data_IF_896093518695
#
_entry.id   IF_896093518695
#
_cell.length_a   1.000
_cell.length_b   1.000
_cell.length_c   1.000
_cell.angle_alpha   90.00
_cell.angle_beta   90.00
_cell.angle_gamma   90.00
#
_symmetry.space_group_name_H-M   'P 1'
#
loop_
_entity.id
_entity.type
_entity.pdbx_description
1 polymer ?
#
# COMPACT_ATOMS: atom_id res chain seq x y z
N UNK A 1 17.13 2.60 9.64
CA UNK A 1 16.75 2.97 8.88
C UNK A 1 16.15 4.34 8.34
N UNK A 2 16.40 5.25 7.76
CA UNK A 2 15.16 6.51 8.29
C UNK A 2 13.96 6.06 7.41
N UNK A 3 12.74 6.08 8.09
CA UNK A 3 11.73 5.86 7.46
C UNK A 3 11.28 7.36 6.52
N UNK A 4 12.15 7.46 5.10
CA UNK A 4 11.84 9.07 4.36
C UNK A 4 10.36 8.52 3.65
N UNK A 5 9.50 9.27 4.46
CA UNK A 5 7.88 9.03 3.99
C UNK A 5 8.32 10.36 2.61
N UNK A 6 7.45 8.94 1.47
CA UNK A 6 7.35 10.21 0.00
C UNK A 6 7.17 11.87 0.11
N UNK A 7 6.64 12.28 1.59
CA UNK A 7 5.79 13.44 1.43
C UNK A 7 6.82 14.39 1.63
N UNK A 8 8.02 14.39 1.71
CA UNK A 8 9.03 15.38 1.83
C UNK A 8 9.34 16.13 0.43
N UNK A 9 8.30 17.51 1.00
CA UNK A 9 8.51 18.60 -0.15
C UNK A 9 7.35 18.47 -1.43
N UNK A 10 6.49 19.64 -1.42
CA UNK A 10 5.81 20.05 -2.63
C UNK A 10 5.86 19.43 -4.09
N UNK A 11 6.44 18.48 -4.65
CA UNK A 11 6.57 18.20 -5.55
C UNK A 11 5.44 17.09 -5.88
N UNK A 12 5.22 16.10 -4.95
CA UNK A 12 5.01 14.56 -4.66
C UNK A 12 3.44 14.15 -4.98
N UNK A 13 3.00 14.94 -4.35
CA UNK A 13 1.55 15.31 -4.66
C UNK A 13 0.92 16.48 -5.15
N UNK A 14 1.09 17.17 -6.05
CA UNK A 14 0.14 17.99 -6.45
C UNK A 14 -1.25 16.36 -7.10
N UNK A 15 -2.25 15.85 -6.28
CA UNK A 15 -2.97 15.69 -5.92
C UNK A 15 -3.65 16.66 -7.40
N UNK A 16 -3.82 16.03 -8.78
CA UNK A 16 -4.09 16.54 -9.57
C UNK A 16 -2.95 16.54 -11.18
N UNK A 17 -1.69 15.73 -10.95
CA UNK A 17 -2.20 14.79 -12.03
C UNK A 17 -1.10 13.83 -12.70
N UNK A 18 0.16 14.43 -13.25
CA UNK A 18 0.71 13.56 -13.74
C UNK A 18 1.43 12.38 -12.99
N UNK A 19 0.55 11.28 -12.88
CA UNK A 19 1.13 10.28 -11.63
C UNK A 19 2.13 9.54 -12.80
N UNK A 20 3.74 10.01 -13.20
CA UNK A 20 5.12 9.35 -13.75
C UNK A 20 5.38 8.89 -12.35
N UNK A 21 5.33 7.11 -12.61
CA UNK A 21 6.03 6.63 -11.94
C UNK A 21 7.69 6.55 -11.56
N UNK A 22 7.73 6.87 -13.18
CA UNK A 22 9.47 7.48 -13.05
C UNK A 22 9.91 8.54 -12.39
N UNK A 23 9.09 9.51 -12.40
CA UNK A 23 9.61 10.79 -11.69
C UNK A 23 9.16 11.02 -10.48
N UNK A 24 8.32 10.02 -10.00
CA UNK A 24 8.36 9.68 -8.37
C UNK A 24 9.73 9.20 -7.86
N UNK A 25 10.37 8.15 -8.89
CA UNK A 25 11.89 7.73 -8.39
C UNK A 25 12.98 8.86 -8.48
N UNK A 26 12.69 9.81 -8.77
CA UNK A 26 13.96 10.62 -9.38
C UNK A 26 14.68 11.27 -7.90
N UNK A 27 15.86 11.19 -8.12
CA UNK A 27 16.14 11.60 -6.22
C UNK A 27 15.80 13.04 -6.36
N UNK A 28 15.40 13.84 -5.63
CA UNK A 28 15.65 14.90 -5.19
C UNK A 28 16.65 15.50 -5.31
N UNK A 29 16.83 16.72 -5.78
CA UNK A 29 18.53 17.48 -5.80
C UNK A 29 19.63 16.60 -6.05
N UNK A 30 19.59 15.85 -6.77
CA UNK A 30 20.37 14.09 -7.01
C UNK A 30 21.24 13.96 -5.41
N UNK A 31 20.01 13.87 -4.54
CA UNK A 31 19.93 12.91 -3.17
C UNK A 31 19.74 11.19 -3.76
N UNK A 32 19.84 10.66 -2.44
CA UNK A 32 19.75 9.06 -2.55
C UNK A 32 18.46 8.80 -3.37
N UNK A 33 18.18 7.66 -4.13
CA UNK A 33 16.56 7.24 -4.44
C UNK A 33 15.34 7.60 -3.59
N UNK A 34 14.62 8.10 -3.40
CA UNK A 34 13.55 8.15 -2.67
C UNK A 34 12.59 6.62 -2.57
N UNK A 35 12.57 6.29 -1.05
CA UNK A 35 11.57 5.45 -0.63
C UNK A 35 9.94 6.12 -0.89
N UNK A 36 9.05 4.95 -1.82
CA UNK A 36 8.34 5.64 -2.27
C UNK A 36 7.00 4.77 -1.10
N UNK A 37 6.19 5.57 -0.40
CA UNK A 37 4.87 4.99 0.36
C UNK A 37 3.59 5.29 -0.27
N UNK A 38 2.80 3.60 -0.28
CA UNK A 38 1.68 4.53 -1.32
C UNK A 38 0.67 3.73 -0.04
N UNK A 39 -0.77 3.82 -0.20
CA UNK A 39 -1.71 3.19 0.35
C UNK A 39 -2.64 2.87 -0.26
N UNK A 40 -3.06 1.39 -0.85
CA UNK A 40 -4.01 0.77 -2.00
C UNK A 40 -5.34 1.47 -1.15
N UNK A 41 -5.27 1.25 -0.27
CA UNK A 41 -6.76 1.51 0.05
C UNK A 41 -7.41 2.95 0.82
N UNK A 42 -5.93 3.67 0.51
CA UNK A 42 -6.33 5.06 1.04
C UNK A 42 -5.82 5.13 2.62
N UNK A 43 -6.44 6.01 3.13
CA UNK A 43 -6.24 6.39 4.87
C UNK A 43 -6.16 7.61 4.95
N UNK A 44 -6.39 8.53 6.59
CA UNK A 44 -6.82 9.14 6.98
C UNK A 44 -6.46 10.78 6.68
N UNK A 45 -5.09 10.27 5.91
CA UNK A 45 -5.05 11.85 5.84
C UNK A 45 -5.01 11.94 4.45
N UNK A 46 -5.39 11.25 3.52
CA UNK A 46 -5.64 11.70 1.98
C UNK A 46 -7.41 11.65 2.57
N UNK A 47 -7.75 12.77 1.60
CA UNK A 47 -9.29 12.52 1.32
C UNK A 47 -9.96 13.53 0.09
N UNK A 48 -11.04 13.19 0.07
CA UNK A 48 -11.79 13.72 -1.18
C UNK A 48 -13.22 14.97 -0.91
N UNK A 49 -13.61 15.49 -1.53
CA UNK A 49 -14.94 16.23 -1.50
C UNK A 49 -15.91 15.68 -1.81
N UNK A 50 -17.07 16.16 -2.63
CA UNK A 50 -18.35 15.72 -3.16
C UNK A 50 -18.13 16.24 -4.59
N UNK A 51 -17.18 16.30 -5.46
CA UNK A 51 -16.23 16.60 -6.84
C UNK A 51 -15.61 15.89 -7.12
N UNK A 52 -15.06 15.07 -6.32
CA UNK A 52 -14.11 14.20 -6.18
C UNK A 52 -12.35 14.90 -6.41
N UNK A 53 -12.47 16.43 -6.04
CA UNK A 53 -11.59 16.57 -5.77
C UNK A 53 -10.20 15.65 -4.81
N UNK A 54 -9.16 15.12 -4.86
CA UNK A 54 -8.29 14.93 -3.63
C UNK A 54 -7.20 15.56 -3.20
N UNK A 55 -7.20 15.21 -2.14
CA UNK A 55 -5.72 16.12 -1.32
C UNK A 55 -5.45 15.42 -0.54
N UNK A 56 -4.33 15.68 -0.17
CA UNK A 56 -3.54 15.12 1.23
C UNK A 56 -3.57 16.44 2.62
N UNK A 57 -3.50 15.77 3.49
CA UNK A 57 -3.99 16.75 4.31
C UNK A 57 -2.27 16.54 4.95
N UNK A 58 -1.78 17.84 5.19
CA UNK A 58 -0.57 18.53 5.65
C UNK A 58 -0.59 19.06 7.11
N UNK A 59 0.20 19.01 7.55
CA UNK A 59 0.47 19.87 8.88
C UNK A 59 1.37 20.89 8.71
N UNK A 60 1.30 21.89 9.26
CA UNK A 60 2.43 23.11 9.28
C UNK A 60 2.90 22.79 11.17
N UNK A 61 4.10 24.17 11.33
CA UNK A 61 4.25 23.66 12.46
C UNK A 61 3.63 24.25 13.80
N UNK A 62 2.28 24.75 13.34
CA UNK A 62 1.63 25.14 14.32
C UNK A 62 0.39 24.52 14.75
N UNK A 63 -0.05 23.40 14.19
CA UNK A 63 -1.05 22.18 13.71
C UNK A 63 -0.90 20.70 13.78
N UNK A 64 -1.60 20.01 14.69
CA UNK A 64 -1.22 18.53 15.03
C UNK A 64 -2.36 18.04 14.18
N UNK A 65 -1.62 16.95 13.69
CA UNK A 65 -2.25 16.26 12.74
C UNK A 65 -3.80 16.06 12.82
N UNK A 66 -4.36 15.99 13.97
CA UNK A 66 -6.26 15.50 14.29
C UNK A 66 -7.08 16.52 14.28
N UNK A 67 -6.08 17.97 14.56
CA UNK A 67 -7.05 19.47 13.60
C UNK A 67 -6.70 19.64 12.34
N UNK A 68 -5.72 19.18 11.90
CA UNK A 68 -5.88 19.55 10.13
C UNK A 68 -6.87 18.93 9.61
N UNK A 69 -6.92 17.48 9.99
CA UNK A 69 -8.31 16.41 9.40
C UNK A 69 -9.45 17.23 10.01
N UNK A 70 -9.74 17.77 10.91
CA UNK A 70 -10.75 18.35 11.80
C UNK A 70 -11.02 19.24 10.67
N UNK A 71 -10.38 19.97 10.91
CA UNK A 71 -10.21 21.72 9.58
C UNK A 71 -10.82 20.57 8.10
N UNK A 72 -10.46 19.74 7.99
CA UNK A 72 -10.49 19.63 6.51
C UNK A 72 -12.12 19.12 6.06
N UNK A 73 -12.66 18.14 7.20
CA UNK A 73 -13.97 17.92 7.42
C UNK A 73 -14.56 18.56 7.47
N UNK A 74 -14.53 20.16 8.41
CA UNK A 74 -15.31 21.03 8.37
C UNK A 74 -15.59 21.57 6.51
N UNK A 75 -14.69 21.47 6.07
CA UNK A 75 -14.69 21.51 4.63
C UNK A 75 -15.50 21.14 3.70
N UNK A 76 -15.83 19.82 3.84
CA UNK A 76 -16.58 18.88 3.59
C UNK A 76 -15.83 17.75 2.50
N UNK A 77 -14.13 17.72 3.42
CA UNK A 77 -13.58 16.70 2.59
C UNK A 77 -14.10 16.03 3.96
N UNK A 78 -13.72 14.26 3.26
CA UNK A 78 -14.02 13.04 4.07
C UNK A 78 -12.68 12.30 3.57
N UNK A 79 -12.37 11.54 4.19
CA UNK A 79 -10.90 10.55 4.28
C UNK A 79 -11.31 9.65 3.12
N UNK A 80 -10.47 9.70 2.47
CA UNK A 80 -10.17 8.46 1.55
C UNK A 80 -9.87 7.51 1.35
N UNK A 81 -10.61 6.35 2.24
CA UNK A 81 -10.58 4.99 2.50
C UNK A 81 -11.52 4.28 2.38
N UNK A 82 -11.04 2.81 1.71
CA UNK A 82 -11.86 1.64 1.35
C UNK A 82 -11.23 0.59 2.80
N UNK A 83 -12.52 0.38 3.32
CA UNK A 83 -12.33 -0.13 4.74
C UNK A 83 -12.79 -1.87 4.27
N UNK A 84 -14.49 -1.66 4.00
CA UNK A 84 -15.47 -2.92 4.13
C UNK A 84 -15.76 -3.17 2.58
N UNK A 85 -16.38 -4.47 2.58
CA UNK A 85 -17.28 -4.92 1.95
C UNK A 85 -16.79 -5.99 0.80
N UNK A 86 -16.81 -6.46 -0.09
CA UNK A 86 -16.31 -7.58 -1.03
C UNK A 86 -15.06 -7.13 -1.63
N UNK A 87 -14.56 -7.80 -2.44
CA UNK A 87 -13.04 -7.71 -3.19
C UNK A 87 -13.68 -6.55 -4.48
N UNK A 88 -14.90 -7.07 -4.96
CA UNK A 88 -15.29 -6.29 -5.73
C UNK A 88 -15.84 -4.74 -5.46
N UNK A 89 -16.33 -4.50 -4.41
CA UNK A 89 -17.24 -3.19 -3.76
C UNK A 89 -15.74 -2.67 -3.73
N UNK A 90 -14.34 -2.98 -2.75
CA UNK A 90 -13.38 -2.52 -2.78
C UNK A 90 -12.63 -1.99 -4.23
N UNK A 91 -12.59 -3.00 -5.25
CA UNK A 91 -12.67 -2.44 -6.48
C UNK A 91 -12.60 -1.31 -7.08
N UNK A 92 -14.21 -1.14 -6.68
CA UNK A 92 -15.07 -0.71 -7.72
C UNK A 92 -14.87 0.96 -6.60
N UNK A 93 -14.71 1.25 -5.64
CA UNK A 93 -14.44 2.30 -4.81
C UNK A 93 -12.93 2.82 -4.88
N UNK A 94 -11.48 2.05 -4.91
CA UNK A 94 -10.56 2.02 -5.48
C UNK A 94 -10.74 2.78 -7.43
N UNK A 95 -11.40 2.57 -7.92
CA UNK A 95 -11.73 3.05 -9.72
C UNK A 95 -12.24 4.40 -9.95
N UNK A 96 -13.01 4.72 -8.59
CA UNK A 96 -13.72 5.96 -8.48
C UNK A 96 -12.71 7.15 -8.06
N UNK A 97 -11.56 6.59 -7.29
CA UNK A 97 -10.76 7.78 -6.56
C UNK A 97 -9.52 7.71 -7.70
N UNK A 98 -9.20 8.74 -8.31
CA UNK A 98 -7.79 9.02 -8.96
C UNK A 98 -6.38 8.70 -8.59
N UNK A 99 -6.56 8.98 -6.99
CA UNK A 99 -4.90 8.40 -6.31
C UNK A 99 -4.79 6.99 -6.54
N UNK A 100 -6.40 6.50 -5.60
CA UNK A 100 -6.33 4.77 -5.28
C UNK A 100 -6.32 3.83 -6.84
N UNK A 101 -6.57 4.76 -8.01
CA UNK A 101 -6.58 3.96 -9.60
C UNK A 101 -5.30 3.95 -9.77
N UNK A 102 -4.56 5.60 -9.58
CA UNK A 102 -3.21 5.49 -10.20
C UNK A 102 -2.49 4.29 -9.32
N UNK A 103 -2.23 4.02 -7.98
CA UNK A 103 -1.91 3.38 -7.14
C UNK A 103 -2.27 1.74 -7.88
N UNK A 104 -3.31 1.55 -8.12
CA UNK A 104 -3.73 -0.01 -8.63
C UNK A 104 -3.07 -0.51 -9.18
N UNK A 105 -3.37 1.23 -10.77
CA UNK A 105 -3.09 0.44 -12.12
C UNK A 105 -1.28 0.87 -12.27
N UNK A 106 -0.90 1.42 -11.42
CA UNK A 106 0.20 1.72 -12.22
C UNK A 106 1.32 0.87 -10.81
N UNK A 107 1.09 1.15 -9.61
CA UNK A 107 1.98 1.46 -8.72
C UNK A 107 2.24 -0.15 -8.58
N UNK A 108 0.90 -0.91 -8.70
CA UNK A 108 0.78 -2.15 -8.02
C UNK A 108 1.41 -2.99 -9.02
N UNK A 109 1.16 -2.92 -10.82
CA UNK A 109 1.76 -3.58 -11.81
C UNK A 109 3.04 -3.32 -11.97
N UNK A 110 4.30 -2.30 -11.31
CA UNK A 110 5.66 -2.00 -11.19
C UNK A 110 6.64 -2.22 -10.34
N UNK A 111 5.95 -3.61 -9.40
CA UNK A 111 6.47 -4.04 -8.35
C UNK A 111 7.60 -4.56 -8.93
N UNK A 112 8.86 -4.26 -8.31
CA UNK A 112 10.27 -5.45 -8.44
C UNK A 112 10.03 -6.55 -8.22
N UNK A 113 10.76 -7.73 -8.63
CA UNK A 113 10.98 -9.17 -8.71
C UNK A 113 11.07 -9.77 -7.61
N UNK A 114 10.99 -8.82 -6.23
CA UNK A 114 11.48 -9.47 -4.66
C UNK A 114 10.03 -8.83 -4.43
N UNK A 115 9.03 -8.85 -3.55
CA UNK A 115 8.02 -8.91 -2.66
C UNK A 115 7.90 -9.35 -1.01
N UNK A 116 8.09 -8.55 -0.44
CA UNK A 116 7.64 -8.79 1.27
C UNK A 116 6.83 -8.66 1.37
N UNK A 117 5.73 -9.68 1.97
CA UNK A 117 4.54 -9.24 2.62
C UNK A 117 4.55 -9.66 4.35
N UNK A 118 4.09 -8.48 4.80
CA UNK A 118 4.28 -8.51 6.57
C UNK A 118 3.09 -8.08 7.28
N UNK A 119 2.42 -8.60 7.88
CA UNK A 119 0.87 -8.47 8.51
C UNK A 119 -0.22 -8.50 7.77
N UNK A 120 0.11 -9.18 6.63
CA UNK A 120 -1.04 -8.98 5.54
C UNK A 120 -1.30 -10.60 5.70
N UNK A 121 -2.75 -11.25 5.68
CA UNK A 121 -3.52 -11.75 5.79
C UNK A 121 -3.47 -13.02 4.44
N UNK A 122 -3.75 -11.32 3.32
CA UNK A 122 -4.15 -12.19 2.08
C UNK A 122 -5.37 -12.68 2.00
N UNK A 123 -6.40 -11.97 2.66
CA UNK A 123 -7.67 -12.78 2.55
C UNK A 123 -8.87 -12.58 1.39
N UNK A 124 -9.89 -13.55 1.39
CA UNK A 124 -10.20 -13.19 0.17
C UNK A 124 -10.75 -12.04 -0.35
N UNK A 125 -11.18 -10.97 0.67
CA UNK A 125 -11.31 -9.55 0.44
C UNK A 125 -10.31 -8.79 -0.18
N UNK A 126 -9.40 -8.99 -0.13
CA UNK A 126 -8.34 -8.93 -0.85
C UNK A 126 -8.22 -9.04 -2.44
N UNK A 127 -9.14 -10.00 -2.87
CA UNK A 127 -8.30 -10.52 -4.02
C UNK A 127 -8.23 -9.88 -5.34
N UNK A 128 -8.71 -8.80 -5.65
CA UNK A 128 -8.54 -7.57 -6.14
C UNK A 128 -7.15 -6.89 -6.26
N UNK A 129 -6.73 -7.14 -4.71
CA UNK A 129 -5.18 -6.61 -4.68
C UNK A 129 -4.05 -7.78 -5.09
N UNK A 130 -4.60 -8.79 -4.20
CA UNK A 130 -4.02 -10.23 -4.80
C UNK A 130 -3.64 -10.49 -6.38
N UNK A 131 -4.71 -10.68 -6.79
CA UNK A 131 -4.92 -10.74 -8.53
C UNK A 131 -3.77 -9.55 -9.01
N UNK A 132 -4.13 -8.45 -8.55
CA UNK A 132 -3.15 -7.19 -9.37
C UNK A 132 -1.85 -7.43 -9.38
N UNK A 133 -1.27 -7.64 -8.04
CA UNK A 133 0.39 -7.56 -7.50
C UNK A 133 0.64 -8.83 -8.59
N UNK A 134 -0.01 -10.58 -7.87
CA UNK A 134 0.63 -11.32 -8.47
C UNK A 134 0.64 -12.02 -9.86
N UNK A 135 -0.24 -11.57 -10.71
CA UNK A 135 -0.57 -11.68 -12.25
C UNK A 135 0.85 -11.04 -12.88
N UNK A 136 1.79 -10.30 -12.04
CA UNK A 136 2.88 -9.70 -12.99
C UNK A 136 3.88 -10.64 -12.62
N UNK A 137 4.13 -11.07 -13.93
CA UNK A 137 5.37 -12.15 -14.90
C UNK A 137 6.64 -11.63 -13.72
N UNK A 138 7.12 -10.60 -14.04
CA UNK A 138 8.05 -9.66 -12.93
C UNK A 138 8.26 -10.81 -11.58
N UNK A 139 7.55 -10.54 -11.09
CA UNK A 139 7.48 -11.38 -9.55
C UNK A 139 8.47 -12.80 -9.22
N UNK A 140 9.42 -12.71 -9.19
CA UNK A 140 10.14 -13.86 -9.13
C UNK A 140 10.07 -14.82 -7.17
N UNK A 141 9.90 -13.61 -6.54
CA UNK A 141 10.38 -14.24 -5.13
C UNK A 141 9.46 -13.39 -4.27
N UNK A 142 8.78 -14.04 -3.17
CA UNK A 142 7.35 -13.49 -2.41
C UNK A 142 8.02 -14.05 -1.20
N UNK A 143 8.47 -13.23 -0.16
CA UNK A 143 9.06 -13.58 1.32
C UNK A 143 7.45 -12.84 2.32
N UNK A 144 6.86 -14.34 2.74
CA UNK A 144 5.53 -13.46 3.47
C UNK A 144 5.72 -14.06 5.45
N UNK A 145 5.68 -12.45 6.10
CA UNK A 145 5.57 -12.86 7.49
C UNK A 145 4.68 -13.88 8.10
N UNK A 146 4.57 -14.34 8.77
CA UNK A 146 3.50 -15.33 9.37
C UNK A 146 3.83 -15.50 11.11
N UNK A 147 2.82 -14.91 11.61
CA UNK A 147 3.18 -14.87 13.46
C UNK A 147 2.76 -16.20 13.91
N UNK A 148 4.40 -16.74 14.25
CA UNK A 148 4.32 -18.04 14.68
C UNK A 148 3.85 -18.30 16.65
N UNK A 149 4.10 -16.81 17.56
CA UNK A 149 3.96 -17.21 18.71
C UNK A 149 4.13 -18.54 19.65
N UNK A 150 3.30 -18.37 20.28
CA UNK A 150 2.60 -19.80 21.61
C UNK A 150 2.00 -20.48 20.55
N UNK A 151 1.48 -19.98 19.32
CA UNK A 151 0.25 -20.46 18.68
C UNK A 151 0.67 -20.12 17.24
N UNK A 152 1.88 -21.38 16.67
CA UNK A 152 2.16 -21.66 15.10
C UNK A 152 0.71 -21.29 14.56
N UNK A 153 0.78 -20.53 13.38
CA UNK A 153 -0.24 -20.07 12.66
C UNK A 153 -0.20 -21.70 11.99
N UNK A 154 -1.30 -22.42 11.32
CA UNK A 154 -1.38 -23.67 10.83
C UNK A 154 -0.60 -23.31 9.90
N UNK A 155 0.09 -25.33 9.40
CA UNK A 155 0.73 -25.28 8.23
C UNK A 155 -0.02 -25.73 7.30
N UNK A 156 -1.73 -25.46 6.97
CA UNK A 156 -2.76 -25.41 6.24
C UNK A 156 -2.85 -23.80 5.77
N UNK A 157 -2.61 -22.83 6.46
CA UNK A 157 -2.82 -21.81 6.28
C UNK A 157 -1.74 -21.24 5.49
N UNK A 158 0.06 -21.74 5.55
CA UNK A 158 0.70 -21.51 4.79
C UNK A 158 0.30 -22.52 3.52
N UNK A 159 0.05 -23.37 3.07
CA UNK A 159 -0.55 -23.88 1.97
C UNK A 159 -1.65 -23.35 1.33
N UNK A 160 -2.65 -22.95 1.90
CA UNK A 160 -3.79 -21.73 1.37
C UNK A 160 -3.39 -21.17 0.79
N UNK A 161 -2.40 -20.02 1.45
CA UNK A 161 -1.92 -18.50 1.00
C UNK A 161 -0.56 -19.43 -0.34
N UNK A 162 -0.48 -20.15 -0.24
CA UNK A 162 1.13 -21.15 -1.48
C UNK A 162 0.20 -21.27 -2.74
N UNK A 163 -0.84 -21.66 -2.79
CA UNK A 163 -1.43 -22.49 -3.37
C UNK A 163 -2.71 -21.71 -4.20
N UNK A 164 -2.92 -20.19 -3.36
CA UNK A 164 -3.61 -19.07 -4.01
C UNK A 164 -2.81 -18.20 -4.74
N UNK A 165 -1.48 -18.04 -4.25
CA UNK A 165 -0.39 -16.94 -5.11
C UNK A 165 -0.16 -17.71 -6.16
N UNK A 166 0.12 -19.59 -5.74
CA UNK A 166 0.59 -20.26 -7.47
C UNK A 166 -0.35 -20.07 -8.60
N UNK A 167 -1.68 -19.84 -8.01
CA UNK A 167 -2.58 -19.77 -8.94
C UNK A 167 -2.52 -18.74 -9.89
N UNK A 168 -2.11 -17.89 -9.31
CA UNK A 168 -1.57 -16.47 -10.03
C UNK A 168 -0.52 -16.16 -11.13
N UNK A 169 0.15 -17.02 -10.38
CA UNK A 169 1.68 -17.10 -11.02
C UNK A 169 2.13 -18.11 -10.49
N UNK A 170 2.61 -19.41 -11.11
CA UNK A 170 3.26 -20.92 -10.45
C UNK A 170 4.87 -20.31 -10.89
N UNK A 171 5.14 -19.48 -11.39
CA UNK A 171 6.80 -19.20 -11.28
C UNK A 171 7.63 -19.01 -10.02
N UNK A 172 6.76 -18.37 -8.97
CA UNK A 172 7.33 -17.38 -8.13
C UNK A 172 7.74 -18.64 -7.20
N UNK A 173 8.84 -17.70 -6.66
CA UNK A 173 9.47 -19.08 -5.31
C UNK A 173 8.76 -17.58 -4.03
N UNK A 174 8.04 -18.74 -3.10
CA UNK A 174 7.69 -18.61 -1.91
C UNK A 174 7.83 -19.19 -0.68
N UNK A 175 8.56 -18.34 0.23
CA UNK A 175 9.20 -18.57 1.59
C UNK A 175 8.40 -17.89 2.22
N UNK A 176 8.15 -17.99 3.62
CA UNK A 176 7.62 -17.86 4.57
C UNK A 176 8.59 -17.42 5.79
N UNK A 177 8.63 -16.85 6.55
CA UNK A 177 9.27 -16.48 7.67
C UNK A 177 8.81 -16.00 9.05
N UNK A 178 9.49 -15.87 10.62
CA UNK A 178 8.66 -15.76 11.75
C UNK A 178 8.97 -14.34 11.77
N UNK A 179 7.52 -13.89 11.64
CA UNK A 179 7.59 -12.44 11.81
C UNK A 179 7.95 -11.49 13.43
N UNK A 180 7.87 -12.20 14.32
CA UNK A 180 8.56 -12.25 15.55
C UNK A 180 10.52 -12.44 15.61
N UNK A 181 10.67 -13.02 14.72
CA UNK A 181 12.32 -12.71 14.25
C UNK A 181 13.25 -11.46 14.34
N UNK A 182 14.06 -11.77 14.90
CA UNK A 182 15.48 -10.68 16.02
C UNK A 182 15.40 -9.65 14.64
N UNK A 183 15.44 -8.46 14.82
CA UNK A 183 15.69 -7.23 13.65
C UNK A 183 14.46 -7.37 12.69
N UNK A 184 13.37 -8.18 12.96
CA UNK A 184 12.44 -7.94 11.87
C UNK A 184 11.10 -7.01 12.41
N UNK A 185 11.21 -5.74 11.83
CA UNK A 185 10.51 -4.89 11.99
C UNK A 185 10.53 -3.93 13.65
N UNK A 186 10.07 -4.42 14.86
CA UNK A 186 10.27 -3.88 15.83
C UNK A 186 10.83 -4.91 16.64
N UNK A 187 11.14 -5.90 16.29
CA UNK A 187 11.52 -6.92 17.28
C UNK A 187 13.66 -6.77 17.16
N UNK A 188 13.86 -6.11 18.48
CA UNK A 188 14.96 -5.99 18.63
C UNK A 188 16.04 -7.41 19.52
#
# INVERSE_FOLDING_TARGET
>A
AKSTTLFKRKKVIKLGFEYDIEKLREPYNGGPDPTLVFYPHGNLILASNENNDELKIRINNNTNLFDAIGEKWKQKYVPLFVSEGSSEQKLKAIRRSTYLNFVYENVLSHLEPTVIIYGWKLAEQEQHLIKKIFSNNKISNVYISMYLGSNPEPIDEQKRIASMLKRENRTMNIKFFDAASKNCWCNF
#
